data_IF_127470658931
#
_entry.id   IF_127470658931
#
_cell.length_a   1.000
_cell.length_b   1.000
_cell.length_c   1.000
_cell.angle_alpha   90.00
_cell.angle_beta   90.00
_cell.angle_gamma   90.00
#
_symmetry.space_group_name_H-M   'P 1'
#
loop_
_entity.id
_entity.type
_entity.pdbx_description
1 polymer ?
#
# COMPACT_ATOMS: atom_id res chain seq x y z
N UNK A 1 -18.23 -38.54 3.66
CA UNK A 1 -18.39 -37.24 4.39
C UNK A 1 -19.33 -36.69 3.16
N UNK A 2 -20.74 -36.89 2.88
CA UNK A 2 -21.62 -36.16 2.26
C UNK A 2 -23.39 -35.60 3.52
N UNK A 3 -22.70 -34.03 3.26
CA UNK A 3 -23.61 -33.35 3.93
C UNK A 3 -23.36 -31.82 3.74
N UNK A 4 -23.26 -31.38 2.53
CA UNK A 4 -23.08 -29.75 2.51
C UNK A 4 -23.45 -29.04 1.47
N UNK A 5 -24.30 -29.95 0.48
CA UNK A 5 -24.83 -29.26 -0.77
C UNK A 5 -26.16 -29.42 -0.35
N UNK A 6 -27.39 -28.50 0.74
CA UNK A 6 -28.10 -28.46 0.73
C UNK A 6 -29.10 -27.54 -0.24
N UNK A 7 -29.43 -27.58 -1.62
CA UNK A 7 -30.39 -26.94 -2.43
C UNK A 7 -30.40 -25.34 -1.67
N UNK A 8 -29.48 -24.52 -1.76
CA UNK A 8 -30.17 -23.41 -1.47
C UNK A 8 -31.26 -22.89 -2.58
N UNK A 9 -32.11 -22.43 -2.62
CA UNK A 9 -33.47 -22.23 -3.09
C UNK A 9 -32.36 -20.77 -4.43
N UNK A 10 -33.00 -21.89 -5.73
CA UNK A 10 -32.33 -21.36 -6.53
C UNK A 10 -32.91 -19.90 -7.32
N UNK A 11 -32.46 -18.69 -6.75
CA UNK A 11 -33.67 -17.62 -7.08
C UNK A 11 -33.33 -17.32 -8.48
N UNK A 12 -34.48 -16.38 -9.26
CA UNK A 12 -34.49 -15.64 -10.41
C UNK A 12 -34.51 -14.14 -10.05
N UNK A 13 -33.54 -13.55 -10.70
CA UNK A 13 -33.17 -12.10 -10.07
C UNK A 13 -33.79 -11.35 -11.77
N UNK A 14 -34.51 -10.65 -11.67
CA UNK A 14 -34.77 -10.14 -12.47
C UNK A 14 -34.09 -8.85 -12.86
N UNK A 15 -33.10 -8.91 -13.83
CA UNK A 15 -32.68 -7.89 -14.41
C UNK A 15 -32.52 -6.71 -15.27
N UNK A 16 -33.76 -6.56 -16.07
CA UNK A 16 -34.34 -5.37 -16.64
C UNK A 16 -35.31 -5.99 -17.12
N UNK A 17 -36.54 -4.93 -17.53
CA UNK A 17 -37.52 -4.87 -18.13
C UNK A 17 -37.89 -3.70 -19.42
N UNK A 18 -38.50 -4.79 -20.19
CA UNK A 18 -38.53 -4.15 -21.77
C UNK A 18 -40.05 -4.24 -22.26
N UNK A 19 -40.69 -3.55 -22.77
CA UNK A 19 -41.64 -3.47 -23.57
C UNK A 19 -42.09 -5.15 -24.34
N UNK A 20 -40.74 -5.41 -24.49
CA UNK A 20 -41.10 -6.98 -25.37
C UNK A 20 -41.04 -7.95 -24.04
N UNK A 21 -40.87 -7.74 -22.97
CA UNK A 21 -40.19 -8.77 -22.30
C UNK A 21 -39.43 -8.61 -20.97
N UNK A 22 -39.09 -9.32 -20.07
CA UNK A 22 -38.15 -9.28 -19.20
C UNK A 22 -36.50 -9.80 -18.79
N UNK A 23 -35.49 -9.42 -18.88
CA UNK A 23 -34.53 -10.37 -18.88
C UNK A 23 -34.18 -10.60 -17.59
N UNK A 24 -34.70 -12.32 -17.22
CA UNK A 24 -34.47 -12.69 -16.02
C UNK A 24 -32.94 -13.25 -16.15
N UNK A 25 -32.02 -13.27 -14.96
CA UNK A 25 -30.97 -14.36 -14.57
C UNK A 25 -31.21 -14.88 -13.38
N UNK A 26 -30.32 -15.77 -13.34
CA UNK A 26 -30.31 -17.07 -12.31
C UNK A 26 -28.81 -17.38 -12.29
N UNK A 27 -28.35 -17.55 -11.08
CA UNK A 27 -26.92 -18.25 -10.75
C UNK A 27 -27.36 -19.62 -11.31
N UNK A 28 -26.51 -20.40 -12.12
CA UNK A 28 -26.26 -21.85 -12.63
C UNK A 28 -25.92 -22.51 -11.37
N UNK A 29 -26.49 -24.00 -11.32
CA UNK A 29 -25.63 -24.48 -10.25
C UNK A 29 -24.69 -24.97 -11.04
N UNK A 30 -23.63 -25.59 -9.64
CA UNK A 30 -22.03 -26.08 -10.03
C UNK A 30 -22.60 -27.41 -11.48
N UNK A 31 -23.07 -27.96 -11.21
CA UNK A 31 -23.42 -28.98 -12.17
C UNK A 31 -24.14 -28.37 -13.56
N UNK A 32 -24.62 -27.49 -13.96
CA UNK A 32 -25.20 -26.34 -14.80
C UNK A 32 -23.80 -26.25 -15.57
N UNK A 33 -22.76 -25.23 -14.18
CA UNK A 33 -21.74 -25.06 -14.71
C UNK A 33 -20.68 -26.08 -15.43
N UNK A 34 -21.02 -27.23 -14.88
CA UNK A 34 -20.28 -28.06 -15.51
C UNK A 34 -20.30 -28.61 -16.66
N UNK A 35 -21.88 -28.62 -17.04
CA UNK A 35 -22.33 -28.93 -18.91
C UNK A 35 -21.92 -27.44 -19.49
N UNK A 36 -21.86 -26.75 -18.88
CA UNK A 36 -21.41 -25.33 -19.80
C UNK A 36 -20.02 -25.55 -20.46
N UNK A 37 -19.57 -25.94 -19.49
CA UNK A 37 -17.94 -26.00 -20.03
C UNK A 37 -17.61 -26.99 -20.62
N UNK A 38 -18.28 -28.30 -20.84
CA UNK A 38 -18.60 -28.92 -22.04
C UNK A 38 -19.49 -28.30 -23.29
N UNK A 39 -19.70 -26.95 -23.51
CA UNK A 39 -20.55 -26.64 -24.61
C UNK A 39 -19.26 -26.05 -25.43
N UNK A 40 -18.73 -26.18 -26.61
CA UNK A 40 -18.05 -26.35 -27.65
C UNK A 40 -17.70 -24.39 -27.56
N UNK A 41 -16.61 -24.20 -27.36
CA UNK A 41 -16.21 -23.22 -27.81
C UNK A 41 -15.45 -22.86 -29.00
N UNK A 42 -16.05 -21.97 -30.22
CA UNK A 42 -15.42 -22.20 -31.04
C UNK A 42 -13.93 -22.10 -31.58
N UNK A 43 -13.66 -22.55 -30.63
CA UNK A 43 -11.64 -22.17 -30.52
C UNK A 43 -11.37 -23.52 -29.93
N UNK A 44 -12.65 -24.86 -29.28
CA UNK A 44 -12.62 -25.72 -29.62
C UNK A 44 -12.57 -26.80 -29.88
N UNK A 45 -13.86 -26.47 -31.20
CA UNK A 45 -13.42 -27.73 -32.21
C UNK A 45 -12.69 -27.37 -33.07
N UNK A 46 -11.94 -28.56 -33.18
CA UNK A 46 -10.59 -29.13 -33.92
C UNK A 46 -10.82 -28.81 -35.56
N UNK A 47 -10.14 -28.02 -36.01
CA UNK A 47 -10.00 -28.23 -37.90
C UNK A 47 -10.06 -29.55 -38.33
N UNK A 48 -9.96 -30.10 -37.35
CA UNK A 48 -9.73 -31.76 -38.23
C UNK A 48 -10.99 -32.50 -38.33
N UNK A 49 -11.97 -31.64 -37.76
CA UNK A 49 -13.63 -32.38 -37.76
C UNK A 49 -14.06 -32.35 -39.26
N UNK A 50 -13.71 -33.19 -40.43
CA UNK A 50 -13.80 -33.40 -41.64
C UNK A 50 -15.21 -33.36 -42.52
N UNK A 51 -16.47 -33.49 -41.31
CA UNK A 51 -17.84 -33.32 -41.52
C UNK A 51 -18.43 -32.56 -41.43
N UNK A 52 -17.93 -31.74 -40.41
CA UNK A 52 -18.54 -30.48 -40.09
C UNK A 52 -18.25 -29.13 -41.22
N UNK A 53 -16.86 -29.19 -41.98
CA UNK A 53 -16.71 -28.15 -43.30
C UNK A 53 -17.17 -28.71 -44.48
N UNK A 54 -18.45 -29.20 -44.73
CA UNK A 54 -19.22 -29.24 -45.72
C UNK A 54 -20.83 -28.74 -45.84
N UNK A 55 -21.31 -28.62 -44.75
CA UNK A 55 -22.33 -28.03 -44.90
C UNK A 55 -22.16 -26.35 -45.31
N UNK A 56 -23.39 -26.00 -46.02
CA UNK A 56 -23.17 -24.48 -46.41
C UNK A 56 -23.55 -23.39 -45.15
N UNK A 57 -24.39 -24.14 -44.17
CA UNK A 57 -25.27 -23.98 -43.15
C UNK A 57 -23.94 -23.66 -41.79
N UNK A 58 -23.40 -24.73 -41.82
CA UNK A 58 -22.25 -24.26 -41.14
C UNK A 58 -21.52 -22.91 -41.34
N UNK A 59 -20.67 -22.86 -42.59
CA UNK A 59 -20.47 -21.73 -43.17
C UNK A 59 -20.78 -20.46 -43.01
N UNK A 60 -22.44 -20.42 -43.23
CA UNK A 60 -22.93 -19.36 -42.94
C UNK A 60 -23.35 -18.71 -41.26
N UNK A 61 -23.46 -19.75 -40.47
CA UNK A 61 -23.47 -19.57 -39.12
C UNK A 61 -22.28 -19.07 -38.68
N UNK A 62 -21.46 -19.61 -38.86
CA UNK A 62 -19.96 -19.03 -38.49
C UNK A 62 -19.42 -17.77 -38.82
N UNK A 63 -19.74 -17.18 -40.40
CA UNK A 63 -19.76 -16.39 -40.95
C UNK A 63 -20.40 -14.77 -40.43
N UNK A 64 -21.75 -14.82 -39.61
CA UNK A 64 -23.05 -14.78 -39.19
C UNK A 64 -21.92 -14.12 -37.63
N UNK A 65 -21.52 -14.84 -37.15
CA UNK A 65 -21.21 -15.03 -35.75
C UNK A 65 -20.18 -14.36 -35.87
N UNK A 66 -18.99 -14.20 -36.87
CA UNK A 66 -17.89 -13.40 -36.82
C UNK A 66 -18.32 -11.75 -37.41
N UNK A 67 -19.25 -11.93 -37.92
CA UNK A 67 -20.24 -9.99 -38.24
C UNK A 67 -20.74 -9.84 -36.99
N UNK A 68 -21.58 -11.00 -36.05
CA UNK A 68 -21.98 -10.03 -35.14
C UNK A 68 -20.85 -9.81 -33.79
N UNK A 69 -19.59 -10.86 -34.07
CA UNK A 69 -18.33 -9.92 -33.00
C UNK A 69 -18.03 -8.73 -33.21
N UNK A 70 -18.07 -8.71 -34.20
CA UNK A 70 -17.54 -7.63 -35.21
C UNK A 70 -18.02 -6.43 -34.94
N UNK A 71 -19.64 -6.43 -35.21
CA UNK A 71 -20.68 -5.25 -34.65
C UNK A 71 -20.66 -5.05 -33.19
N UNK A 72 -20.53 -5.79 -32.13
CA UNK A 72 -20.01 -5.96 -30.34
C UNK A 72 -19.24 -5.31 -30.35
N UNK A 73 -17.79 -5.53 -30.99
CA UNK A 73 -16.52 -4.78 -30.93
C UNK A 73 -16.95 -3.35 -31.26
N UNK A 74 -17.60 -2.80 -32.86
CA UNK A 74 -17.90 -1.82 -33.08
C UNK A 74 -18.65 -0.84 -31.79
N UNK A 75 -19.48 -1.71 -31.02
CA UNK A 75 -20.73 -1.14 -30.50
C UNK A 75 -19.70 -0.84 -28.94
N UNK A 76 -18.89 -1.54 -28.44
CA UNK A 76 -17.92 -1.51 -27.30
C UNK A 76 -16.72 -0.47 -27.65
N UNK A 77 -16.63 -0.25 -28.71
CA UNK A 77 -15.96 0.81 -28.73
C UNK A 77 -16.57 2.18 -28.74
N UNK A 78 -17.48 2.34 -29.34
CA UNK A 78 -18.56 3.12 -29.29
C UNK A 78 -18.61 3.61 -28.19
N UNK A 79 -19.72 2.74 -27.02
CA UNK A 79 -19.94 2.78 -25.81
C UNK A 79 -18.70 3.44 -25.04
N UNK A 80 -17.49 2.67 -25.29
CA UNK A 80 -16.20 3.61 -24.26
C UNK A 80 -15.63 4.90 -24.45
N UNK A 81 -16.51 5.49 -25.67
CA UNK A 81 -16.06 6.87 -25.89
C UNK A 81 -17.28 8.07 -25.46
N UNK A 82 -18.12 7.14 -24.82
CA UNK A 82 -19.00 7.91 -24.72
C UNK A 82 -19.06 8.70 -23.22
N UNK A 83 -19.47 9.88 -22.62
CA UNK A 83 -18.75 10.57 -21.17
C UNK A 83 -19.50 9.60 -21.01
N UNK A 84 -20.71 9.44 -20.16
CA UNK A 84 -21.31 8.75 -19.16
C UNK A 84 -20.42 7.49 -19.19
N UNK A 85 -20.27 6.40 -20.02
CA UNK A 85 -19.28 5.28 -19.88
C UNK A 85 -17.56 5.83 -19.23
N UNK A 86 -17.23 6.80 -19.96
CA UNK A 86 -16.09 7.06 -18.54
C UNK A 86 -16.53 7.86 -17.37
N UNK A 87 -17.39 8.47 -17.21
CA UNK A 87 -17.83 8.91 -15.75
C UNK A 87 -17.92 7.91 -15.12
N UNK A 88 -18.65 6.51 -15.69
CA UNK A 88 -19.10 5.44 -14.68
C UNK A 88 -18.02 4.75 -14.62
N UNK A 89 -17.05 4.54 -15.69
CA UNK A 89 -15.74 3.88 -15.51
C UNK A 89 -14.79 4.23 -13.99
N UNK A 90 -14.82 5.49 -13.96
CA UNK A 90 -14.01 6.50 -12.83
C UNK A 90 -14.31 5.96 -11.72
N UNK A 91 -15.93 6.32 -11.78
CA UNK A 91 -16.32 5.81 -10.08
C UNK A 91 -15.91 4.33 -9.83
N UNK A 92 -16.31 3.03 -10.79
CA UNK A 92 -16.27 1.91 -10.68
C UNK A 92 -14.62 1.77 -10.29
N UNK A 93 -13.71 2.37 -10.94
CA UNK A 93 -12.08 2.14 -10.98
C UNK A 93 -12.41 2.72 -9.05
N UNK A 94 -12.84 3.76 -9.07
CA UNK A 94 -12.53 4.62 -7.41
C UNK A 94 -13.31 3.18 -6.20
N UNK A 95 -14.28 3.02 -6.83
CA UNK A 95 -15.10 2.03 -5.38
C UNK A 95 -14.47 0.63 -5.55
N UNK A 96 -13.36 -0.15 -6.83
CA UNK A 96 -12.39 -0.87 -6.48
C UNK A 96 -11.36 -0.59 -5.86
N UNK A 97 -10.70 0.49 -5.64
CA UNK A 97 -9.54 1.26 -5.11
C UNK A 97 -9.97 1.36 -3.69
N UNK A 98 -10.84 1.88 -3.29
CA UNK A 98 -11.32 2.00 -1.64
C UNK A 98 -12.01 0.37 -0.97
N UNK A 99 -12.23 -0.73 -2.27
CA UNK A 99 -12.78 -1.82 -1.61
C UNK A 99 -11.48 -2.73 -0.87
N UNK A 100 -10.96 -2.10 -2.04
CA UNK A 100 -8.98 -3.18 -2.03
C UNK A 100 -8.37 -1.79 -0.90
N UNK A 101 -8.47 -0.65 -0.84
CA UNK A 101 -8.13 -0.05 0.40
C UNK A 101 -8.50 -0.86 2.06
N UNK A 102 -9.76 -0.98 2.01
CA UNK A 102 -10.59 -1.00 2.92
C UNK A 102 -9.99 -2.67 3.62
N UNK A 103 -10.04 -3.61 2.56
CA UNK A 103 -9.39 -5.18 2.51
C UNK A 103 -8.02 -4.95 3.35
N UNK A 104 -7.11 -4.23 2.78
CA UNK A 104 -5.60 -3.67 3.52
C UNK A 104 -5.83 -3.19 4.98
N UNK A 105 -6.64 -2.19 5.22
CA UNK A 105 -6.43 -1.56 6.50
C UNK A 105 -7.24 -2.59 7.51
N UNK A 106 -8.29 -3.77 6.50
CA UNK A 106 -8.88 -4.37 7.79
C UNK A 106 -7.35 -5.65 8.30
N UNK A 107 -6.60 -6.14 6.99
CA UNK A 107 -5.36 -7.07 7.42
C UNK A 107 -4.35 -6.65 8.46
N UNK A 108 -4.18 -4.98 8.22
CA UNK A 108 -3.51 -4.37 8.92
C UNK A 108 -3.86 -4.37 10.68
N UNK A 109 -5.41 -3.91 10.93
CA UNK A 109 -5.71 -4.05 12.37
C UNK A 109 -5.63 -5.37 12.70
N UNK A 110 -5.92 -6.42 11.85
CA UNK A 110 -5.98 -7.67 12.53
C UNK A 110 -4.14 -8.21 12.84
N UNK A 111 -3.43 -7.65 12.06
CA UNK A 111 -2.28 -7.68 12.32
C UNK A 111 -1.26 -6.99 13.52
N UNK A 112 -1.99 -5.84 13.84
CA UNK A 112 -2.13 -5.01 14.79
C UNK A 112 -2.34 -5.68 16.15
N UNK A 113 -3.35 -6.13 15.90
CA UNK A 113 -4.40 -6.44 17.57
C UNK A 113 -3.29 -8.02 17.45
N UNK A 114 -2.68 -9.13 16.62
CA UNK A 114 -2.31 -9.99 17.28
C UNK A 114 -1.05 -9.59 17.99
N UNK A 115 -0.35 -8.40 17.23
CA UNK A 115 0.71 -8.14 17.75
C UNK A 115 0.30 -7.33 19.40
N UNK A 116 -0.75 -6.89 19.52
CA UNK A 116 -0.74 -6.62 20.63
C UNK A 116 -0.96 -7.34 22.01
N UNK A 117 -2.05 -8.42 21.54
CA UNK A 117 -2.10 -9.40 22.23
C UNK A 117 -0.82 -9.96 22.68
N UNK A 118 0.29 -10.50 22.09
CA UNK A 118 1.12 -10.62 22.61
C UNK A 118 2.46 -9.94 22.91
N UNK A 119 2.28 -8.65 23.43
CA UNK A 119 3.03 -7.62 23.98
C UNK A 119 2.67 -7.61 25.35
N UNK A 120 1.59 -7.77 25.67
CA UNK A 120 1.24 -8.09 27.27
C UNK A 120 2.32 -9.20 27.97
N UNK A 121 3.64 -8.35 28.44
CA UNK A 121 3.94 -7.87 29.79
C UNK A 121 5.29 -6.62 30.09
N UNK A 122 5.07 -6.28 31.29
CA UNK A 122 5.89 -5.38 31.50
C UNK A 122 6.99 -5.02 31.69
N UNK A 123 7.65 -3.60 31.04
CA UNK A 123 8.76 -3.01 30.92
C UNK A 123 8.96 -1.68 30.39
N UNK A 124 8.02 -1.19 29.49
CA UNK A 124 7.70 0.28 29.17
C UNK A 124 8.26 0.99 29.32
N UNK A 125 8.39 1.77 30.67
CA UNK A 125 8.51 2.74 31.52
C UNK A 125 10.43 2.88 31.63
N UNK A 126 10.64 1.71 31.50
CA UNK A 126 12.67 2.03 31.73
C UNK A 126 13.00 2.16 30.49
N UNK A 127 12.44 1.84 29.21
CA UNK A 127 12.83 2.05 28.06
C UNK A 127 13.05 3.62 27.12
N UNK A 128 12.01 4.50 28.22
CA UNK A 128 11.89 5.88 27.75
C UNK A 128 12.65 6.46 28.57
N UNK A 129 13.36 6.27 29.27
CA UNK A 129 14.72 7.11 30.15
C UNK A 129 15.63 6.52 29.81
N UNK A 130 16.41 5.85 28.97
CA UNK A 130 17.84 5.80 28.14
C UNK A 130 17.69 6.52 27.11
N UNK A 131 16.90 6.30 26.07
CA UNK A 131 16.93 7.19 25.19
C UNK A 131 16.85 8.58 25.40
N UNK A 132 16.97 9.65 25.90
CA UNK A 132 17.03 10.34 26.54
C UNK A 132 18.50 10.89 26.43
N UNK A 133 19.71 10.20 26.89
CA UNK A 133 20.86 10.29 27.16
C UNK A 133 21.78 10.76 26.13
N UNK A 134 21.54 10.52 24.87
CA UNK A 134 22.36 9.55 23.69
C UNK A 134 22.46 10.74 22.98
N UNK A 135 21.19 11.64 22.55
CA UNK A 135 21.15 11.93 21.49
C UNK A 135 21.73 13.50 21.31
N UNK A 136 22.58 14.25 22.37
CA UNK A 136 23.02 15.09 22.14
C UNK A 136 24.16 15.54 21.67
N UNK A 137 24.82 14.61 20.48
CA UNK A 137 25.62 14.79 20.25
C UNK A 137 26.48 15.19 19.10
N UNK A 138 25.38 15.14 18.09
CA UNK A 138 25.65 14.50 16.30
C UNK A 138 25.33 15.86 15.16
N UNK A 139 24.43 16.53 15.82
CA UNK A 139 24.60 18.00 14.52
C UNK A 139 24.02 19.37 14.91
N UNK A 140 25.77 19.97 14.61
CA UNK A 140 25.48 21.38 14.53
C UNK A 140 25.06 22.68 13.10
N UNK A 141 24.86 22.02 12.28
CA UNK A 141 24.29 22.87 11.23
C UNK A 141 22.93 22.22 10.86
N UNK A 142 21.80 22.62 10.59
CA UNK A 142 20.35 22.42 10.10
C UNK A 142 20.46 22.44 8.58
N UNK A 143 19.74 21.56 8.06
CA UNK A 143 19.41 21.52 6.33
C UNK A 143 18.20 22.06 6.16
N UNK A 144 18.72 23.87 5.40
CA UNK A 144 17.73 24.37 4.76
C UNK A 144 17.08 23.80 3.35
N UNK A 145 15.63 23.87 3.97
CA UNK A 145 14.32 23.56 2.66
C UNK A 145 13.60 24.77 2.15
N UNK A 146 13.49 24.56 1.06
CA UNK A 146 12.77 25.90 0.03
C UNK A 146 10.73 25.71 0.53
N UNK A 147 10.35 26.92 0.66
CA UNK A 147 8.94 26.69 1.04
C UNK A 147 7.94 26.38 0.28
N UNK A 148 7.66 24.77 0.05
CA UNK A 148 6.47 24.44 -0.77
C UNK A 148 4.97 24.46 0.12
N UNK A 149 4.18 24.85 -0.94
CA UNK A 149 2.61 25.09 -0.86
C UNK A 149 2.24 23.72 -0.65
N UNK A 150 1.55 23.60 0.41
CA UNK A 150 0.97 22.12 1.46
C UNK A 150 1.31 20.76 1.97
N UNK A 151 1.16 21.02 3.09
CA UNK A 151 2.11 20.22 4.47
C UNK A 151 1.10 18.91 4.26
N UNK A 152 0.94 18.62 3.06
CA UNK A 152 0.46 17.13 2.90
C UNK A 152 1.88 16.47 2.77
N UNK A 153 2.56 16.22 4.20
CA UNK A 153 3.20 14.86 4.82
C UNK A 153 2.81 13.42 4.63
N UNK A 154 2.69 12.81 3.66
CA UNK A 154 1.66 12.03 3.83
C UNK A 154 1.82 10.57 4.67
N UNK A 155 2.68 10.70 5.68
CA UNK A 155 2.93 9.82 6.46
C UNK A 155 2.82 10.60 8.09
N UNK A 156 1.81 10.59 8.92
CA UNK A 156 1.99 11.11 10.15
C UNK A 156 2.82 10.29 10.66
N UNK A 157 3.64 10.61 11.76
CA UNK A 157 4.45 10.19 13.19
C UNK A 157 3.13 9.69 14.18
N UNK A 158 3.13 8.76 14.31
CA UNK A 158 3.13 7.82 15.36
C UNK A 158 2.79 8.54 16.61
N UNK A 159 1.70 8.15 17.30
CA UNK A 159 1.52 9.48 18.80
C UNK A 159 2.75 9.19 19.87
N UNK A 160 3.49 7.49 19.70
CA UNK A 160 5.05 7.61 20.52
C UNK A 160 5.71 8.70 19.73
N UNK A 161 5.93 8.62 18.05
CA UNK A 161 7.09 9.73 17.56
C UNK A 161 6.93 10.90 17.98
N UNK A 162 5.54 11.31 18.09
CA UNK A 162 5.38 12.61 18.64
C UNK A 162 5.39 13.33 19.87
N UNK A 163 5.05 11.89 20.96
CA UNK A 163 5.46 12.15 22.55
C UNK A 163 6.87 12.67 22.51
N UNK A 164 7.96 11.93 22.10
CA UNK A 164 9.44 11.83 22.04
C UNK A 164 9.49 13.08 21.30
N UNK A 165 9.38 13.62 20.44
CA UNK A 165 9.55 15.10 19.92
C UNK A 165 9.38 16.13 20.70
N UNK A 166 7.68 15.87 21.12
CA UNK A 166 7.51 17.55 22.31
C UNK A 166 8.48 16.97 23.23
N UNK A 167 8.89 15.83 24.21
CA UNK A 167 9.55 15.61 25.09
C UNK A 167 10.87 16.28 24.69
N UNK A 168 11.34 15.77 23.32
CA UNK A 168 13.00 16.21 23.22
C UNK A 168 12.69 17.66 23.15
N UNK A 169 11.85 18.40 22.76
CA UNK A 169 11.58 20.15 21.98
C UNK A 169 11.59 21.02 23.55
N UNK A 170 11.39 19.85 24.58
CA UNK A 170 11.55 20.75 26.19
C UNK A 170 12.43 20.51 26.68
N UNK A 171 13.51 19.29 26.47
CA UNK A 171 15.09 19.72 26.65
C UNK A 171 15.98 20.78 25.72
N UNK A 172 15.63 20.64 24.90
CA UNK A 172 16.07 21.68 23.72
C UNK A 172 15.75 23.08 23.71
N UNK A 173 14.84 23.49 24.56
CA UNK A 173 14.46 24.95 25.07
C UNK A 173 15.33 25.34 26.22
N UNK A 174 15.77 24.03 26.94
CA UNK A 174 16.61 23.82 28.00
C UNK A 174 17.87 24.12 27.47
N UNK A 175 18.05 23.42 26.82
CA UNK A 175 19.89 23.67 25.93
C UNK A 175 19.55 25.18 25.42
N UNK A 176 19.15 25.14 24.51
CA UNK A 176 18.86 27.25 23.93
C UNK A 176 18.74 28.04 25.11
N UNK A 177 18.24 27.67 26.07
CA UNK A 177 18.29 28.89 27.34
C UNK A 177 19.85 28.67 27.89
N UNK A 178 20.75 27.51 28.05
CA UNK A 178 21.96 27.55 28.68
C UNK A 178 22.79 28.21 27.72
N UNK A 179 22.55 28.03 26.14
CA UNK A 179 23.21 28.53 24.91
C UNK A 179 23.60 29.67 25.35
N UNK A 180 21.93 30.68 25.06
CA UNK A 180 21.93 32.24 25.34
C UNK A 180 22.80 32.32 26.56
N UNK A 181 22.69 31.69 27.50
CA UNK A 181 23.43 32.55 28.78
C UNK A 181 24.91 32.35 28.44
N UNK A 182 25.65 31.50 27.84
CA UNK A 182 27.06 31.39 27.92
C UNK A 182 27.48 31.74 26.38
N UNK A 183 26.05 32.51 26.13
CA UNK A 183 26.48 33.36 24.68
C UNK A 183 27.27 32.31 23.53
N UNK A 184 26.90 30.78 23.33
CA UNK A 184 27.03 30.15 22.27
C UNK A 184 25.61 30.35 21.45
N UNK A 185 26.00 29.98 20.09
CA UNK A 185 24.97 30.81 18.81
C UNK A 185 25.21 29.40 18.04
N UNK A 186 25.03 28.39 18.65
CA UNK A 186 24.71 26.83 18.06
C UNK A 186 23.58 26.65 17.53
N UNK A 187 22.96 26.18 16.29
CA UNK A 187 21.84 26.14 15.55
C UNK A 187 21.28 24.48 16.93
N UNK A 188 19.83 24.63 17.21
CA UNK A 188 19.58 23.31 17.36
C UNK A 188 18.33 23.38 17.11
N UNK A 189 18.14 22.38 15.98
CA UNK A 189 16.84 21.79 15.33
C UNK A 189 16.36 20.86 15.68
N UNK A 190 15.36 20.36 15.79
CA UNK A 190 14.24 19.56 16.09
C UNK A 190 13.20 19.39 14.71
N UNK A 191 13.49 18.90 13.69
CA UNK A 191 12.46 18.60 12.63
C UNK A 191 11.74 17.43 13.07
N UNK A 192 10.45 17.47 13.16
CA UNK A 192 9.57 16.32 13.08
C UNK A 192 8.96 15.89 11.29
N UNK A 193 9.17 17.11 10.88
CA UNK A 193 8.78 17.06 9.41
C UNK A 193 8.98 15.51 8.63
N UNK A 194 9.64 14.75 8.74
CA UNK A 194 10.09 13.65 7.79
C UNK A 194 9.64 12.21 9.13
N UNK A 195 9.47 12.86 10.25
CA UNK A 195 9.36 11.34 10.97
C UNK A 195 8.69 10.38 11.00
N UNK A 196 7.77 10.85 10.44
CA UNK A 196 6.42 9.79 9.81
C UNK A 196 6.97 9.14 8.70
N UNK A 197 7.56 9.41 7.78
CA UNK A 197 8.09 8.56 6.49
C UNK A 197 9.69 7.94 6.92
N UNK A 198 10.47 8.12 7.80
CA UNK A 198 11.63 7.51 8.47
C UNK A 198 10.60 6.32 9.30
N UNK A 199 9.48 6.50 9.87
CA UNK A 199 9.24 5.64 10.67
C UNK A 199 8.19 4.45 9.59
N UNK A 200 8.03 5.36 8.79
CA UNK A 200 7.53 3.96 7.43
C UNK A 200 7.62 2.89 6.92
N UNK A 201 9.13 3.71 6.46
CA UNK A 201 10.23 3.11 5.87
C UNK A 201 10.35 2.04 6.84
N UNK A 202 10.94 2.23 8.12
CA UNK A 202 11.86 1.35 9.63
C UNK A 202 10.47 0.12 9.59
N UNK A 203 9.18 0.83 9.42
CA UNK A 203 8.24 -0.70 9.63
C UNK A 203 8.39 -1.32 8.60
N UNK A 204 8.64 -1.49 7.14
CA UNK A 204 9.04 -2.67 6.52
C UNK A 204 8.34 -1.61 5.24
N UNK A 205 7.44 -1.00 4.84
CA UNK A 205 6.85 0.05 3.74
C UNK A 205 7.94 -0.33 2.31
N UNK A 206 7.50 -1.19 1.31
CA UNK A 206 8.29 -0.79 0.36
C UNK A 206 8.83 0.65 -0.50
N UNK A 207 9.69 0.72 -1.17
CA UNK A 207 10.09 1.98 -2.00
C UNK A 207 9.25 2.23 -2.66
N UNK A 208 8.06 1.18 -3.46
CA UNK A 208 7.20 1.98 -4.04
C UNK A 208 6.18 2.62 -3.50
N UNK A 209 5.70 1.70 -2.59
CA UNK A 209 4.58 2.11 -2.04
C UNK A 209 4.83 3.41 -0.84
N UNK A 210 6.17 3.93 -0.88
CA UNK A 210 6.89 5.07 0.13
C UNK A 210 6.37 5.94 -1.23
N UNK A 211 7.24 5.97 -2.85
CA UNK A 211 6.86 6.77 -3.95
C UNK A 211 5.77 7.07 -4.39
N UNK A 212 4.75 6.37 -4.17
CA UNK A 212 3.58 6.73 -4.54
C UNK A 212 2.71 7.90 -4.09
N UNK A 213 2.95 7.91 -2.36
CA UNK A 213 2.68 8.66 -1.72
C UNK A 213 3.40 9.85 -1.09
N UNK A 214 4.42 10.19 -1.73
CA UNK A 214 5.46 11.52 -1.73
C UNK A 214 5.82 12.28 -2.30
N UNK A 215 5.69 13.27 -2.25
CA UNK A 215 5.94 14.97 -2.99
C UNK A 215 7.36 15.15 -3.00
N UNK A 216 8.43 14.45 -2.05
CA UNK A 216 9.83 14.39 -2.17
C UNK A 216 10.53 13.98 -3.47
N UNK A 217 11.58 14.21 -3.68
CA UNK A 217 12.69 13.58 -4.77
C UNK A 217 13.00 12.24 -4.13
N UNK A 218 13.34 11.57 -5.01
CA UNK A 218 13.83 10.64 -5.15
C UNK A 218 14.52 10.28 -4.11
N UNK A 219 15.86 11.14 -4.70
CA UNK A 219 17.37 11.54 -4.22
C UNK A 219 16.68 11.99 -2.60
N UNK A 220 16.31 13.10 -2.51
CA UNK A 220 16.09 13.48 -1.05
C UNK A 220 15.69 12.46 -0.11
N UNK A 221 15.01 12.08 -0.77
CA UNK A 221 14.39 10.79 0.58
C UNK A 221 15.64 10.02 0.56
N UNK A 222 15.97 9.33 -0.58
CA UNK A 222 17.30 8.15 -0.58
C UNK A 222 17.95 8.90 0.45
N UNK A 223 18.57 10.04 0.32
CA UNK A 223 19.34 10.55 0.60
C UNK A 223 19.40 11.05 2.52
N UNK A 224 17.88 11.24 3.12
CA UNK A 224 17.49 10.93 4.38
C UNK A 224 16.99 9.79 5.01
N UNK A 225 17.12 8.89 4.44
CA UNK A 225 16.86 7.32 4.75
C UNK A 225 18.36 7.18 5.06
N UNK A 226 19.13 7.35 4.10
CA UNK A 226 20.88 6.36 4.08
C UNK A 226 21.58 7.53 5.53
N UNK A 227 21.61 8.75 5.57
CA UNK A 227 21.60 9.58 6.86
C UNK A 227 21.38 8.91 7.97
N UNK A 228 19.77 8.71 7.99
CA UNK A 228 19.18 7.75 8.85
C UNK A 228 19.88 6.92 9.91
N UNK A 229 20.19 5.84 8.59
CA UNK A 229 20.86 4.32 8.50
C UNK A 229 22.19 4.80 9.13
N UNK A 230 22.88 5.58 8.45
CA UNK A 230 24.36 5.76 9.03
C UNK A 230 24.68 6.10 10.34
N UNK A 231 23.70 6.84 10.74
CA UNK A 231 23.91 8.00 12.16
C UNK A 231 23.27 6.26 12.95
N UNK A 232 22.17 5.44 12.40
CA UNK A 232 21.91 4.63 13.67
C UNK A 232 23.25 3.26 13.45
N UNK A 233 23.73 2.97 12.82
CA UNK A 233 25.24 2.56 12.63
C UNK A 233 26.33 2.97 13.06
N UNK A 234 26.55 4.45 14.11
CA UNK A 234 27.82 4.73 14.75
C UNK A 234 26.56 5.18 15.46
N UNK A 235 25.77 4.38 16.33
CA UNK A 235 25.14 4.30 17.70
C UNK A 235 25.73 3.35 18.40
N UNK A 236 26.43 2.01 17.66
CA UNK A 236 27.08 0.91 18.24
C UNK A 236 27.95 1.35 18.91
N UNK A 237 28.78 1.77 17.89
CA UNK A 237 29.97 2.92 17.84
C UNK A 237 30.53 3.39 19.75
N UNK A 238 29.43 4.18 20.01
CA UNK A 238 29.61 4.96 21.02
C UNK A 238 30.33 4.14 22.64
N UNK A 239 31.28 4.75 23.30
CA UNK A 239 31.60 4.35 24.14
C UNK A 239 30.36 4.55 25.05
N UNK A 240 30.37 3.43 26.46
CA UNK A 240 29.39 3.29 27.19
C UNK A 240 28.07 3.42 27.12
N UNK A 241 27.86 2.94 26.20
CA UNK A 241 26.43 3.14 25.58
C UNK A 241 25.60 1.82 25.83
N UNK A 242 24.31 1.99 26.24
CA UNK A 242 23.43 0.68 26.99
C UNK A 242 23.36 -0.30 26.16
N UNK A 243 23.63 -1.55 26.43
CA UNK A 243 23.80 -2.58 25.42
C UNK A 243 22.27 -2.95 24.27
N UNK A 244 21.12 -2.38 25.57
CA UNK A 244 19.55 -2.71 24.61
C UNK A 244 19.65 -1.52 23.44
N UNK A 245 20.30 -0.33 24.04
CA UNK A 245 19.91 0.65 23.07
C UNK A 245 21.19 0.29 21.56
N UNK A 246 22.14 -0.32 21.87
CA UNK A 246 22.94 -0.85 21.35
C UNK A 246 22.58 -1.95 20.18
N UNK A 247 21.70 -2.83 20.71
CA UNK A 247 21.07 -3.65 19.79
C UNK A 247 19.93 -3.23 19.06
N UNK A 248 19.41 -2.32 19.71
CA UNK A 248 18.04 -2.12 19.20
C UNK A 248 18.39 -0.85 18.05
N UNK A 249 19.42 -0.06 17.89
CA UNK A 249 20.30 0.84 16.64
C UNK A 249 20.87 -0.46 15.58
N UNK A 250 21.28 -1.50 15.56
CA UNK A 250 21.85 -2.32 15.12
C UNK A 250 20.68 -3.17 14.22
N UNK A 251 19.57 -3.45 15.08
CA UNK A 251 18.35 -3.86 14.36
C UNK A 251 17.57 -3.58 13.80
N UNK A 252 17.49 -1.66 13.81
CA UNK A 252 16.92 -0.73 13.03
C UNK A 252 17.35 -0.41 11.82
N UNK A 253 19.12 -0.28 12.30
CA UNK A 253 19.75 0.31 10.94
C UNK A 253 19.81 -1.39 10.12
N UNK A 254 19.80 -2.39 10.47
CA UNK A 254 19.71 -3.59 9.80
C UNK A 254 18.37 -3.67 9.14
N UNK A 255 17.33 -3.28 9.52
CA UNK A 255 15.86 -3.44 9.10
C UNK A 255 15.90 -2.20 7.68
N UNK A 256 16.49 -1.12 8.52
CA UNK A 256 16.18 -0.04 7.54
C UNK A 256 16.99 -0.22 5.99
N UNK A 257 18.39 -0.85 6.20
CA UNK A 257 19.57 -1.17 5.24
C UNK A 257 18.57 -2.16 3.96
N UNK A 258 18.12 -1.16 3.13
CA UNK A 258 17.70 -2.53 1.96
C UNK A 258 17.58 -1.80 0.60
N UNK A 259 17.21 -2.82 -0.40
CA UNK A 259 16.86 -1.95 -1.17
C UNK A 259 15.69 -0.51 -1.70
N UNK A 260 15.82 0.04 -2.50
CA UNK A 260 16.98 0.92 -3.41
C UNK A 260 18.27 1.33 -2.14
N UNK A 261 17.83 2.08 -1.18
CA UNK A 261 18.80 1.81 0.21
C UNK A 261 20.28 1.80 0.07
N UNK A 262 19.78 0.28 0.34
CA UNK A 262 21.15 -0.04 0.11
C UNK A 262 22.17 -0.22 -0.74
N UNK A 263 21.53 -0.86 -2.22
CA UNK A 263 22.27 -0.55 -3.45
C UNK A 263 23.14 0.83 -3.89
N UNK A 264 22.99 2.56 -2.93
CA UNK A 264 23.58 3.40 -3.27
C UNK A 264 24.98 3.37 -2.69
N UNK A 265 24.92 2.31 -2.13
CA UNK A 265 26.28 2.57 -1.14
C UNK A 265 27.44 1.76 -2.03
N UNK A 266 27.20 1.19 -3.04
CA UNK A 266 28.62 0.87 -4.25
C UNK A 266 28.89 1.48 -5.03
#
# INVERSE_FOLDING_TARGET
MGMLLDKEDMKWYKISDSEVGGLWSMEGSPETWSWSINVPVLSSLSENDELLQKSQEYHDAVELYKQQRTKVACLKKKISRTEGFKEYKKILDMAMFTEEKIKRLKARSKRLNNRIKQIEPSGWKEFLQSLLQSVQVWFPEGIKVPPWRNNSYIYEPSTTVVNLINFLDEQRSTLLHLQEKHRVTISCCLDSQFGGMVEAWASGLTWREMMMDCAMDNGDLARLLRQTIDLLAQIPKLPDIDPLLQSNAMTASNVMDRPPISELAE
#
